data_IF_962453156877
#
_entry.id   IF_962453156877
#
_cell.length_a   1.000
_cell.length_b   1.000
_cell.length_c   1.000
_cell.angle_alpha   90.00
_cell.angle_beta   90.00
_cell.angle_gamma   90.00
#
_symmetry.space_group_name_H-M   'P 1'
#
loop_
_entity.id
_entity.type
_entity.pdbx_description
1 polymer ?
#
# COMPACT_ATOMS: atom_id res chain seq x y z
N UNK A 1 19.51 4.96 9.93
CA UNK A 1 19.52 5.33 11.12
C UNK A 1 20.39 5.88 11.14
N UNK A 2 21.19 6.75 12.13
CA UNK A 2 22.13 7.44 12.65
C UNK A 2 22.31 7.12 14.13
N UNK A 3 23.47 6.45 14.60
CA UNK A 3 23.53 5.81 15.83
C UNK A 3 24.89 6.87 16.52
N UNK A 4 24.71 7.22 17.64
CA UNK A 4 25.85 7.66 18.32
C UNK A 4 26.27 7.76 19.89
N UNK A 5 27.98 7.19 19.73
CA UNK A 5 27.96 7.14 21.22
C UNK A 5 29.13 8.01 21.78
N UNK A 6 29.05 9.55 21.69
CA UNK A 6 29.89 10.55 22.32
C UNK A 6 30.78 10.06 23.12
N UNK A 7 30.66 9.40 24.21
CA UNK A 7 31.57 9.48 25.31
C UNK A 7 32.92 8.07 24.66
N UNK A 8 32.73 7.26 23.93
CA UNK A 8 33.47 6.39 22.41
C UNK A 8 33.90 7.25 21.56
N UNK A 9 33.57 8.50 21.41
CA UNK A 9 34.24 8.80 20.17
C UNK A 9 33.54 8.30 18.59
N UNK A 10 32.29 7.06 18.75
CA UNK A 10 31.82 6.77 17.40
C UNK A 10 30.73 7.48 17.12
N UNK A 11 30.32 7.48 15.83
CA UNK A 11 29.22 7.59 15.23
C UNK A 11 28.87 6.83 13.76
N UNK A 12 28.11 6.64 13.69
CA UNK A 12 27.68 5.08 12.43
C UNK A 12 26.61 6.11 11.60
N UNK A 13 26.03 6.18 10.39
CA UNK A 13 25.71 6.81 9.43
C UNK A 13 25.07 5.44 8.38
N UNK A 14 24.13 5.07 8.57
CA UNK A 14 23.90 4.44 7.38
C UNK A 14 22.81 4.49 6.60
N UNK A 15 22.75 4.74 4.62
CA UNK A 15 22.00 5.01 4.00
C UNK A 15 21.59 3.92 3.00
N UNK A 16 20.49 3.46 2.76
CA UNK A 16 20.27 2.84 1.94
C UNK A 16 19.15 3.15 1.00
N UNK A 17 18.89 3.09 -0.60
CA UNK A 17 17.96 3.38 -0.75
C UNK A 17 16.59 2.27 -1.39
N UNK A 18 16.75 1.27 -0.40
CA UNK A 18 16.32 -0.08 -0.15
C UNK A 18 14.89 0.40 0.55
N UNK A 19 13.46 0.57 0.21
CA UNK A 19 12.57 0.66 1.36
C UNK A 19 11.88 -1.14 1.98
N UNK A 20 11.88 -1.57 1.09
CA UNK A 20 11.65 -2.80 1.22
C UNK A 20 12.56 -3.65 2.65
N UNK A 21 13.73 -4.37 2.31
CA UNK A 21 14.56 -4.84 2.97
C UNK A 21 15.77 -3.92 3.38
N UNK A 22 16.00 -2.85 3.35
CA UNK A 22 16.62 -1.90 3.62
C UNK A 22 16.34 -1.11 5.44
N UNK A 23 15.57 -1.07 5.64
CA UNK A 23 14.86 -0.56 7.29
C UNK A 23 15.88 -1.91 8.07
N UNK A 24 15.72 -3.31 7.61
CA UNK A 24 16.16 -4.51 8.42
C UNK A 24 17.80 -4.15 8.31
N UNK A 25 18.25 -4.54 6.68
CA UNK A 25 19.92 -4.67 6.33
C UNK A 25 20.87 -3.21 6.77
N UNK A 26 19.87 -2.20 7.17
CA UNK A 26 20.71 -1.12 7.74
C UNK A 26 20.49 -1.49 9.21
N UNK A 27 20.09 -2.17 10.22
CA UNK A 27 20.50 -2.99 11.85
C UNK A 27 21.10 -3.77 11.46
N UNK A 28 21.00 -4.53 10.88
CA UNK A 28 22.18 -5.52 10.61
C UNK A 28 23.63 -5.04 10.73
N UNK A 29 23.65 -4.15 9.38
CA UNK A 29 25.09 -3.46 9.33
C UNK A 29 25.38 -2.77 10.56
N UNK A 30 24.23 -1.82 11.00
CA UNK A 30 24.67 -1.04 12.31
C UNK A 30 25.47 -2.09 13.37
N UNK A 31 24.66 -2.90 14.04
CA UNK A 31 25.10 -3.54 14.92
C UNK A 31 26.19 -4.34 14.77
N UNK A 32 26.38 -4.83 13.33
CA UNK A 32 27.53 -5.33 13.26
C UNK A 32 29.12 -4.64 13.32
N UNK A 33 28.41 -3.49 13.18
CA UNK A 33 29.80 -2.13 12.99
C UNK A 33 30.14 -1.86 14.69
N UNK A 34 28.89 -1.77 15.36
CA UNK A 34 28.92 -1.40 16.95
C UNK A 34 29.46 -3.00 17.54
N UNK A 35 29.96 -4.05 17.22
CA UNK A 35 29.89 -5.24 17.45
C UNK A 35 31.62 -5.48 17.21
N UNK A 36 32.23 -4.74 16.41
CA UNK A 36 33.85 -4.58 16.15
C UNK A 36 34.27 -3.40 16.81
N UNK A 37 33.68 -2.01 16.51
CA UNK A 37 33.95 -0.79 16.66
C UNK A 37 34.15 -0.84 18.40
N UNK A 38 33.76 -1.98 19.28
CA UNK A 38 33.44 -2.17 20.84
C UNK A 38 34.17 -3.58 21.34
N UNK A 39 34.61 -4.02 20.25
CA UNK A 39 35.17 -5.38 20.83
C UNK A 39 34.14 -6.79 21.39
N UNK A 40 32.70 -6.41 21.03
CA UNK A 40 32.09 -7.08 21.78
C UNK A 40 31.65 -8.54 21.05
N UNK A 41 31.41 -9.40 21.33
CA UNK A 41 31.25 -10.95 20.23
C UNK A 41 29.81 -11.12 19.80
N UNK A 42 30.60 -11.17 18.55
CA UNK A 42 29.66 -11.22 17.47
C UNK A 42 28.11 -11.72 17.40
N UNK A 43 27.26 -10.58 17.72
CA UNK A 43 25.53 -11.72 17.17
C UNK A 43 25.23 -11.73 15.66
N UNK A 44 25.08 -12.91 15.61
CA UNK A 44 23.99 -12.88 14.05
C UNK A 44 22.97 -12.54 13.71
N UNK A 45 22.98 -11.20 13.95
CA UNK A 45 22.15 -9.95 13.29
C UNK A 45 21.59 -10.57 12.00
N UNK A 46 22.37 -10.98 11.23
CA UNK A 46 21.23 -11.07 10.22
C UNK A 46 20.40 -12.50 9.97
N UNK A 47 20.68 -13.43 10.44
CA UNK A 47 19.46 -14.53 10.78
C UNK A 47 18.52 -14.25 11.66
N UNK A 48 18.79 -13.00 12.94
CA UNK A 48 17.72 -12.52 13.56
C UNK A 48 16.49 -11.68 12.75
N UNK A 49 17.06 -10.84 12.34
CA UNK A 49 16.39 -9.93 11.39
C UNK A 49 15.53 -10.93 10.33
N UNK A 50 16.14 -12.16 9.50
CA UNK A 50 15.78 -12.64 8.61
C UNK A 50 13.98 -13.57 9.13
N UNK A 51 14.16 -13.92 10.25
CA UNK A 51 13.39 -14.72 11.32
C UNK A 51 12.48 -13.14 11.51
N UNK A 52 12.87 -12.34 11.70
CA UNK A 52 12.15 -11.09 12.22
C UNK A 52 10.91 -10.69 10.86
N UNK A 53 11.72 -10.44 9.20
CA UNK A 53 11.23 -10.57 8.31
C UNK A 53 10.47 -11.73 8.23
N UNK A 54 10.62 -12.67 8.10
CA UNK A 54 9.84 -13.64 7.72
C UNK A 54 8.39 -14.07 8.68
N UNK A 55 8.17 -13.43 9.93
CA UNK A 55 6.95 -13.27 11.25
C UNK A 55 6.14 -12.08 10.29
N UNK A 56 6.94 -11.03 10.26
CA UNK A 56 6.28 -9.49 9.54
C UNK A 56 5.32 -10.30 8.10
N UNK A 57 6.51 -11.04 7.12
CA UNK A 57 5.78 -11.31 6.00
C UNK A 57 4.32 -12.17 6.46
N UNK A 58 4.54 -13.25 7.30
CA UNK A 58 3.67 -14.32 7.54
C UNK A 58 2.51 -13.55 7.83
N UNK A 59 2.48 -12.68 8.85
CA UNK A 59 1.79 -11.56 9.48
C UNK A 59 0.51 -11.10 8.73
N UNK A 60 1.57 -10.50 7.21
CA UNK A 60 0.81 -9.52 6.67
C UNK A 60 0.06 -10.62 5.27
N UNK A 61 0.63 -11.67 5.30
CA UNK A 61 0.02 -12.57 4.56
C UNK A 61 -1.41 -13.21 4.98
N UNK A 62 -1.79 -12.57 6.02
CA UNK A 62 -3.09 -13.14 6.90
C UNK A 62 -3.90 -11.89 6.86
N UNK A 63 -4.55 -11.45 5.24
CA UNK A 63 -5.46 -10.72 5.29
C UNK A 63 -6.56 -11.34 5.89
N UNK A 64 -7.15 -9.93 6.78
CA UNK A 64 -8.52 -10.19 7.52
C UNK A 64 -9.64 -10.72 6.50
N UNK A 65 -10.21 -11.73 6.23
CA UNK A 65 -11.20 -11.99 5.55
C UNK A 65 -12.43 -11.14 5.54
N UNK A 66 -13.20 -10.80 4.71
CA UNK A 66 -14.29 -10.66 5.07
C UNK A 66 -15.57 -11.18 5.88
N UNK A 67 -16.08 -10.32 7.09
CA UNK A 67 -17.28 -11.18 7.51
C UNK A 67 -17.69 -11.78 6.96
N UNK A 68 -18.42 -13.14 7.46
CA UNK A 68 -19.39 -13.95 6.65
C UNK A 68 -20.62 -13.43 6.55
N UNK A 69 -21.03 -11.96 7.34
CA UNK A 69 -22.21 -11.30 7.42
C UNK A 69 -22.38 -10.37 6.54
N UNK A 70 -20.82 -9.83 5.48
CA UNK A 70 -20.54 -8.77 5.35
C UNK A 70 -21.68 -7.73 4.66
N UNK A 71 -21.92 -6.51 4.83
CA UNK A 71 -23.11 -6.26 4.16
C UNK A 71 -22.53 -6.21 2.44
N UNK A 72 -23.74 -6.05 1.60
CA UNK A 72 -23.35 -5.62 0.16
C UNK A 72 -22.86 -4.45 0.05
N UNK A 73 -21.81 -4.17 -0.36
CA UNK A 73 -21.38 -2.91 -1.39
C UNK A 73 -22.65 -2.15 -1.92
N UNK A 74 -22.55 -0.81 -1.55
CA UNK A 74 -23.41 0.08 -2.35
C UNK A 74 -23.17 -0.48 -4.00
N UNK A 75 -24.23 -0.28 -4.93
CA UNK A 75 -23.76 -0.25 -6.32
C UNK A 75 -22.25 -0.20 -6.95
N UNK A 76 -21.77 -1.18 -7.16
CA UNK A 76 -20.24 -0.91 -7.87
C UNK A 76 -20.31 -0.26 -8.50
N UNK A 77 -20.88 0.04 -9.35
CA UNK A 77 -21.25 0.82 -10.22
C UNK A 77 -21.02 2.43 -9.98
N UNK A 78 -21.55 2.16 -8.99
CA UNK A 78 -21.28 4.56 -8.07
C UNK A 78 -20.36 4.44 -7.66
N UNK A 79 -18.78 3.75 -7.23
CA UNK A 79 -17.16 3.77 -7.35
C UNK A 79 -16.86 3.85 -8.16
N UNK A 80 -17.16 3.29 -9.21
CA UNK A 80 -16.47 3.13 -10.24
C UNK A 80 -16.56 4.76 -11.48
N UNK A 81 -15.35 4.98 -11.64
CA UNK A 81 -14.67 6.66 -12.29
C UNK A 81 -14.00 7.43 -11.78
N UNK A 82 -13.69 8.51 -11.61
CA UNK A 82 -12.52 9.49 -11.85
C UNK A 82 -12.60 10.30 -10.23
N UNK A 83 -11.51 9.90 -9.35
CA UNK A 83 -11.03 10.84 -8.39
C UNK A 83 -9.95 11.66 -8.44
N UNK A 84 -10.69 12.41 -7.46
CA UNK A 84 -9.08 13.75 -7.65
C UNK A 84 -9.04 13.93 -5.99
N UNK A 85 -7.45 14.23 -6.03
CA UNK A 85 -6.78 14.58 -4.70
C UNK A 85 -5.70 15.69 -5.28
N UNK A 86 -5.60 16.95 -5.27
CA UNK A 86 -4.52 17.57 -5.24
C UNK A 86 -3.35 18.11 -4.78
N UNK A 87 -3.31 17.15 -3.86
CA UNK A 87 -1.63 16.99 -3.27
C UNK A 87 -1.09 15.83 -4.16
N UNK A 88 -1.75 15.14 -4.77
CA UNK A 88 -1.28 13.61 -5.57
C UNK A 88 -1.22 13.82 -7.06
N UNK A 89 -1.55 14.86 -7.76
CA UNK A 89 -1.60 15.63 -9.36
C UNK A 89 -2.93 15.05 -9.70
N UNK A 90 -2.76 14.07 -11.03
CA UNK A 90 -3.86 13.84 -11.56
C UNK A 90 -4.74 12.92 -11.34
N UNK A 91 -6.02 12.86 -11.92
CA UNK A 91 -6.98 11.99 -11.06
C UNK A 91 -6.55 10.60 -11.47
N UNK A 92 -7.12 9.54 -10.27
CA UNK A 92 -7.21 8.41 -10.33
C UNK A 92 -8.59 7.73 -11.21
N UNK A 93 -8.35 6.89 -11.57
CA UNK A 93 -9.19 6.49 -12.14
C UNK A 93 -9.88 4.88 -11.61
N UNK A 94 -11.03 4.46 -11.01
CA UNK A 94 -11.25 2.89 -10.20
C UNK A 94 -11.75 2.36 -11.21
N UNK A 95 -11.78 1.48 -11.57
CA UNK A 95 -11.93 0.78 -12.90
C UNK A 95 -12.20 -1.00 -12.27
N UNK A 96 -13.14 -1.29 -11.94
CA UNK A 96 -13.98 -2.26 -11.84
C UNK A 96 -13.09 -3.63 -12.50
N UNK A 97 -12.41 -4.96 -11.92
CA UNK A 97 -12.03 -6.29 -12.31
C UNK A 97 -13.03 -6.63 -12.95
N UNK A 98 -14.00 -7.21 -12.45
CA UNK A 98 -15.11 -7.87 -13.44
C UNK A 98 -16.43 -6.95 -14.11
N UNK A 99 -15.89 -6.82 -15.35
CA UNK A 99 -16.87 -5.93 -16.15
C UNK A 99 -18.92 -5.98 -15.84
N UNK A 100 -19.35 -5.25 -14.99
CA UNK A 100 -20.33 -5.10 -15.15
C UNK A 100 -20.79 -3.69 -16.46
N UNK A 101 -20.52 -4.73 -17.10
CA UNK A 101 -21.86 -3.87 -18.42
C UNK A 101 -21.38 -2.22 -18.72
N UNK A 102 -20.22 -2.70 -19.49
CA UNK A 102 -20.47 -1.47 -20.69
C UNK A 102 -20.27 -0.11 -20.10
N UNK A 103 -19.42 0.32 -18.94
CA UNK A 103 -19.06 1.88 -18.36
C UNK A 103 -17.95 1.78 -18.50
N UNK A 104 -16.84 1.04 -18.76
CA UNK A 104 -15.16 1.62 -18.60
C UNK A 104 -14.95 2.23 -19.89
N UNK A 105 -13.97 3.27 -19.32
CA UNK A 105 -13.08 4.02 -19.83
C UNK A 105 -12.19 2.90 -21.22
N UNK A 106 -11.61 3.48 -22.10
CA UNK A 106 -9.94 2.50 -22.62
C UNK A 106 -9.12 2.23 -21.52
N UNK A 107 -9.07 3.58 -21.26
CA UNK A 107 -7.77 3.49 -20.11
C UNK A 107 -7.91 2.53 -18.68
N UNK A 108 -9.20 2.47 -18.70
CA UNK A 108 -9.47 1.73 -17.50
C UNK A 108 -9.24 -0.20 -18.02
N UNK A 109 -9.73 -0.57 -19.67
CA UNK A 109 -9.88 -1.07 -20.09
C UNK A 109 -8.23 -1.56 -20.05
N UNK A 110 -7.51 -1.03 -20.31
CA UNK A 110 -6.00 -1.42 -21.21
C UNK A 110 -5.23 -1.37 -19.02
N UNK A 111 -5.93 -0.91 -17.90
CA UNK A 111 -4.70 -1.22 -16.70
C UNK A 111 -5.37 -2.47 -16.24
N UNK A 112 -7.03 -2.76 -16.64
CA UNK A 112 -7.43 -3.74 -16.03
C UNK A 112 -6.74 -5.54 -17.12
N UNK A 113 -6.50 -5.01 -17.97
CA UNK A 113 -5.69 -5.58 -18.71
C UNK A 113 -4.52 -6.27 -18.43
N UNK A 114 -3.49 -4.57 -18.37
CA UNK A 114 -2.36 -5.33 -18.01
C UNK A 114 -2.17 -5.74 -16.81
N UNK A 115 -2.74 -5.47 -15.72
CA UNK A 115 -3.01 -6.09 -14.07
C UNK A 115 -3.28 -8.08 -14.28
N UNK A 116 -4.46 -7.77 -15.19
CA UNK A 116 -4.63 -9.19 -15.07
C UNK A 116 -3.43 -10.38 -15.77
N UNK A 117 -2.85 -9.49 -16.85
CA UNK A 117 -1.77 -10.27 -17.50
C UNK A 117 -0.34 -10.18 -16.43
N UNK A 118 -0.01 -9.50 -15.83
CA UNK A 118 1.04 -9.29 -15.03
C UNK A 118 1.27 -9.79 -13.87
N UNK A 119 -0.14 -9.45 -13.00
CA UNK A 119 -0.18 -9.41 -11.76
C UNK A 119 -1.69 -10.18 -11.60
N UNK A 120 -1.28 -11.60 -11.93
CA UNK A 120 -2.59 -12.02 -11.70
C UNK A 120 -3.13 -12.58 -9.91
N UNK A 121 -2.26 -12.88 -8.75
CA UNK A 121 -2.32 -12.79 -7.78
C UNK A 121 -2.84 -11.54 -7.14
N UNK A 122 -2.22 -10.25 -7.35
CA UNK A 122 -2.59 -9.53 -6.72
C UNK A 122 -4.53 -9.17 -7.03
N UNK A 123 -4.57 -8.75 -8.61
CA UNK A 123 -6.34 -9.24 -9.00
C UNK A 123 -7.13 -9.73 -9.00
N UNK A 124 -6.77 -11.35 -8.43
CA UNK A 124 -7.66 -12.02 -8.55
C UNK A 124 -8.53 -12.04 -7.56
N UNK A 125 -8.64 -11.16 -6.83
CA UNK A 125 -9.87 -11.34 -5.81
C UNK A 125 -9.71 -9.60 -5.26
N UNK A 126 -9.67 -8.96 -6.32
CA UNK A 126 -9.93 -7.41 -6.40
C UNK A 126 -11.30 -6.76 -6.79
N UNK A 127 -11.81 -6.20 -6.78
CA UNK A 127 -12.99 -6.02 -7.14
C UNK A 127 -12.89 -4.45 -7.66
N UNK A 128 -12.02 -3.51 -7.44
CA UNK A 128 -11.72 -2.18 -8.59
C UNK A 128 -9.97 -2.14 -7.97
N UNK A 129 -9.72 -1.63 -9.33
CA UNK A 129 -8.13 -1.40 -9.26
C UNK A 129 -8.15 -0.22 -10.40
N UNK A 130 -6.40 0.60 -9.96
CA UNK A 130 -6.42 1.95 -10.71
C UNK A 130 -4.80 1.80 -10.70
N UNK A 131 -4.21 2.83 -11.78
CA UNK A 131 -3.04 3.30 -12.10
C UNK A 131 -2.50 4.10 -10.73
N UNK A 132 -1.75 4.29 -10.59
CA UNK A 132 -1.36 5.33 -9.29
C UNK A 132 0.16 6.09 -9.46
N UNK A 133 0.67 6.03 -11.17
CA UNK A 133 2.21 6.23 -10.92
C UNK A 133 2.63 7.64 -10.30
N UNK A 134 3.22 7.04 -9.18
CA UNK A 134 3.60 7.93 -8.51
C UNK A 134 4.49 7.61 -7.60
N UNK A 135 5.21 7.97 -6.32
CA UNK A 135 6.33 7.62 -6.04
C UNK A 135 6.04 6.62 -4.88
N UNK A 136 4.79 6.22 -4.22
CA UNK A 136 4.39 5.20 -3.17
C UNK A 136 3.70 3.86 -4.14
N UNK A 137 3.36 3.87 -5.32
CA UNK A 137 3.16 2.85 -5.85
C UNK A 137 2.78 3.14 -7.58
N UNK A 138 2.74 2.35 -8.12
CA UNK A 138 2.45 2.17 -9.74
C UNK A 138 1.00 2.15 -9.90
N UNK A 139 0.27 1.43 -9.01
CA UNK A 139 -0.89 0.72 -9.05
C UNK A 139 -1.83 0.20 -7.76
N UNK A 140 -2.77 0.26 -7.43
CA UNK A 140 -3.85 -0.46 -6.17
C UNK A 140 -4.75 -1.02 -7.06
N UNK A 141 -5.55 -1.96 -6.15
CA UNK A 141 -6.38 -2.59 -5.94
C UNK A 141 -7.18 -2.54 -4.43
N UNK A 142 -8.56 -2.34 -4.94
CA UNK A 142 -9.63 -2.45 -4.07
C UNK A 142 -10.51 -3.45 -3.57
N UNK A 143 -10.57 -4.34 -2.38
CA UNK A 143 -11.06 -5.66 -2.53
C UNK A 143 -12.36 -5.13 -1.47
N UNK A 144 -13.59 -5.63 -1.72
CA UNK A 144 -14.69 -5.49 -0.89
C UNK A 144 -14.11 -5.91 0.41
N UNK A 145 -14.62 -5.31 1.72
CA UNK A 145 -14.81 -5.69 3.15
C UNK A 145 -15.90 -6.67 3.73
N UNK A 146 -16.46 -4.58 3.79
CA UNK A 146 -18.02 -4.78 4.66
C UNK A 146 -18.45 -3.31 4.18
N UNK A 147 -19.73 -3.12 3.84
CA UNK A 147 -20.54 -1.73 3.46
C UNK A 147 -19.04 -0.71 2.46
N UNK A 148 -19.44 0.14 3.37
CA UNK A 148 -18.38 1.36 2.38
C UNK A 148 -16.83 0.96 2.61
N UNK A 149 -16.45 -0.21 3.30
CA UNK A 149 -14.98 -0.22 3.40
C UNK A 149 -14.32 -1.20 2.53
N UNK A 150 -13.05 -1.10 2.29
CA UNK A 150 -12.22 -2.11 1.31
C UNK A 150 -10.97 -2.25 1.83
N UNK A 151 -10.46 -3.49 1.74
CA UNK A 151 -9.48 -3.33 1.73
C UNK A 151 -8.21 -3.25 0.40
N UNK A 152 -7.73 -2.22 1.10
CA UNK A 152 -6.43 -1.33 0.29
C UNK A 152 -5.14 -2.54 -0.02
N UNK A 153 -4.63 -2.80 -1.82
CA UNK A 153 -3.03 -2.76 -1.71
C UNK A 153 -2.84 -2.12 -2.70
N UNK A 154 -1.23 -1.73 -2.41
CA UNK A 154 -0.61 -0.84 -3.57
C UNK A 154 0.36 -1.58 -3.84
N UNK A 155 1.21 -1.76 -5.26
CA UNK A 155 2.20 -1.99 -5.44
C UNK A 155 3.31 -1.06 -6.31
N UNK A 156 4.38 -1.21 -6.26
CA UNK A 156 5.16 -0.56 -7.48
C UNK A 156 5.96 -2.28 -8.17
N UNK A 157 5.16 -1.76 -9.73
CA UNK A 157 5.92 -2.11 -10.76
C UNK A 157 7.31 -1.97 -10.94
N UNK A 158 8.07 -2.94 -11.29
CA UNK A 158 9.45 -2.56 -11.82
C UNK A 158 10.19 -3.61 -12.79
N UNK A 159 10.56 -3.18 -14.10
CA UNK A 159 11.37 -4.06 -15.20
C UNK A 159 11.99 -4.68 -14.75
N UNK A 160 12.15 -6.20 -14.96
CA UNK A 160 12.99 -7.14 -14.72
C UNK A 160 14.28 -7.27 -15.85
N UNK A 161 13.90 -6.95 -16.84
CA UNK A 161 14.86 -7.05 -18.32
C UNK A 161 14.67 -8.37 -18.79
N UNK A 162 13.90 -9.31 -18.04
CA UNK A 162 13.39 -10.28 -18.82
C UNK A 162 12.40 -11.15 -19.75
N UNK A 163 12.25 -10.75 -20.85
CA UNK A 163 11.52 -10.66 -21.34
C UNK A 163 10.09 -12.14 -21.23
N UNK A 164 10.13 -12.96 -20.88
CA UNK A 164 9.31 -14.42 -20.25
C UNK A 164 8.52 -14.13 -18.44
N UNK A 165 9.65 -13.00 -17.71
CA UNK A 165 8.68 -12.59 -17.11
C UNK A 165 9.01 -11.38 -16.80
N UNK A 166 8.55 -10.18 -17.69
CA UNK A 166 8.99 -9.16 -17.87
C UNK A 166 8.65 -7.82 -16.95
N UNK A 167 7.73 -8.23 -15.61
CA UNK A 167 8.13 -7.47 -14.31
C UNK A 167 8.05 -8.15 -13.25
N UNK A 168 8.53 -7.55 -12.04
CA UNK A 168 8.54 -7.74 -10.69
C UNK A 168 7.76 -6.86 -9.95
N UNK A 169 6.83 -6.78 -8.61
CA UNK A 169 5.94 -5.68 -8.13
C UNK A 169 6.43 -6.61 -6.58
N UNK A 170 6.77 -5.30 -5.76
CA UNK A 170 6.52 -5.37 -4.66
C UNK A 170 5.54 -4.62 -3.68
N UNK A 171 4.29 -5.67 -2.53
CA UNK A 171 3.50 -4.48 -2.14
C UNK A 171 4.24 -3.28 -1.29
N UNK A 172 3.81 -2.30 -1.66
CA UNK A 172 4.29 -0.97 -1.01
C UNK A 172 3.10 -0.40 -0.05
N UNK A 173 1.99 -0.69 0.04
CA UNK A 173 0.94 -0.31 0.76
C UNK A 173 0.06 -1.05 1.25
N UNK A 174 -0.31 -1.70 2.15
CA UNK A 174 -1.66 -1.97 2.55
C UNK A 174 -2.19 -1.17 3.81
N UNK A 175 -3.39 -1.23 3.35
CA UNK A 175 -4.25 -0.04 4.04
C UNK A 175 -5.94 -0.25 3.79
N UNK A 176 -6.38 0.58 4.44
CA UNK A 176 -8.31 0.32 4.35
C UNK A 176 -8.45 1.59 3.78
N UNK A 177 -9.76 1.52 2.57
CA UNK A 177 -10.05 2.31 2.14
C UNK A 177 -11.52 2.68 2.48
N UNK A 178 -12.16 3.98 2.65
CA UNK A 178 -14.03 4.01 2.92
C UNK A 178 -14.46 5.10 2.17
N UNK A 179 -15.55 4.56 1.60
CA UNK A 179 -16.12 5.45 0.35
C UNK A 179 -17.08 6.35 1.46
N UNK A 180 -17.51 7.87 0.85
CA UNK A 180 -18.16 8.33 1.58
C UNK A 180 -19.38 8.68 0.66
N UNK A 181 -20.50 8.25 1.19
CA UNK A 181 -22.01 7.84 0.39
C UNK A 181 -23.05 9.16 0.96
N UNK A 182 -23.30 10.03 -0.11
CA UNK A 182 -24.30 10.84 0.94
C UNK A 182 -25.50 10.73 -0.25
N UNK A 183 -26.86 10.72 0.39
CA UNK A 183 -28.06 10.08 -0.93
C UNK A 183 -28.18 9.34 -1.99
N UNK A 184 -26.80 8.29 -1.95
CA UNK A 184 -27.15 7.03 -2.92
C UNK A 184 -25.87 7.65 -3.55
N UNK A 185 -25.14 9.12 -3.57
CA UNK A 185 -23.82 9.37 -4.81
C UNK A 185 -22.85 9.34 -3.66
N UNK A 186 -21.90 8.68 -4.33
CA UNK A 186 -20.26 8.70 -3.79
C UNK A 186 -19.84 10.26 -3.71
N UNK A 187 -19.52 10.78 -2.95
CA UNK A 187 -18.60 12.16 -2.57
C UNK A 187 -16.95 12.18 -2.47
N UNK A 188 -16.57 10.64 -2.83
CA UNK A 188 -15.43 10.87 -2.64
C UNK A 188 -15.00 9.17 -1.74
N UNK A 189 -13.28 9.17 -1.93
CA UNK A 189 -13.36 8.03 -0.63
C UNK A 189 -11.77 8.50 -0.04
N UNK A 190 -11.75 7.87 1.15
CA UNK A 190 -10.61 8.48 2.11
C UNK A 190 -9.84 7.03 2.06
N UNK A 191 -8.45 6.82 2.36
CA UNK A 191 -7.57 5.81 2.71
C UNK A 191 -6.96 6.25 3.68
N UNK A 192 -6.82 5.41 4.77
CA UNK A 192 -6.36 5.14 6.17
C UNK A 192 -5.86 3.86 6.80
N UNK A 193 -5.02 3.53 7.72
CA UNK A 193 -4.54 2.97 8.99
C UNK A 193 -2.91 2.39 7.91
N UNK A 194 -2.61 3.76 8.05
CA UNK A 194 -0.93 3.78 8.22
C UNK A 194 -0.33 3.96 6.51
N UNK A 195 -1.03 4.70 5.71
CA UNK A 195 -0.99 5.66 3.99
C UNK A 195 0.34 5.58 4.67
N UNK A 196 0.99 7.11 5.22
CA UNK A 196 1.92 7.26 5.75
C UNK A 196 3.06 6.70 6.37
N UNK A 197 2.78 5.71 7.05
CA UNK A 197 3.59 5.10 7.87
C UNK A 197 4.54 5.84 8.84
N UNK A 198 3.53 6.50 9.97
CA UNK A 198 3.37 7.65 10.70
C UNK A 198 3.98 6.58 12.18
N UNK A 199 3.44 5.49 11.82
CA UNK A 199 3.17 4.70 13.20
C UNK A 199 2.17 4.81 14.38
N UNK A 200 1.99 4.47 15.44
CA UNK A 200 0.78 4.40 15.83
C UNK A 200 1.11 5.95 17.09
N UNK A 201 2.56 5.55 17.30
CA UNK A 201 2.62 7.19 17.87
C UNK A 201 2.23 8.53 17.67
N UNK A 202 1.95 8.65 15.89
CA UNK A 202 1.29 9.70 15.93
C UNK A 202 -0.34 10.07 15.22
N UNK A 203 -0.77 8.93 15.92
CA UNK A 203 -2.45 8.85 16.22
C UNK A 203 -2.92 9.00 14.94
N UNK A 204 -4.21 8.43 14.59
CA UNK A 204 -5.19 8.34 13.53
C UNK A 204 -5.98 9.60 13.54
N UNK A 205 -5.97 10.59 12.33
CA UNK A 205 -7.01 11.31 11.81
C UNK A 205 -8.55 10.36 12.22
N UNK A 206 -8.83 12.06 13.51
CA UNK A 206 -10.14 11.92 13.97
C UNK A 206 -11.15 12.76 13.30
N UNK A 207 -12.10 12.50 13.00
CA UNK A 207 -13.71 13.14 13.05
C UNK A 207 -14.96 12.15 12.75
N UNK A 208 -15.98 13.01 12.48
CA UNK A 208 -17.34 12.69 12.18
C UNK A 208 -17.90 12.07 10.42
N UNK A 209 -16.57 12.86 9.60
CA UNK A 209 -16.76 12.33 8.59
C UNK A 209 -15.77 11.23 7.82
N UNK A 210 -16.14 10.84 6.76
CA UNK A 210 -15.16 9.70 6.51
C UNK A 210 -13.39 10.64 5.76
N UNK A 211 -13.66 11.75 5.52
CA UNK A 211 -12.84 13.02 5.37
C UNK A 211 -12.03 13.41 6.19
N UNK A 212 -12.17 13.26 6.99
CA UNK A 212 -12.00 14.12 8.57
C UNK A 212 -10.75 12.91 8.89
N UNK A 213 -11.60 11.71 9.01
CA UNK A 213 -10.65 10.71 9.32
C UNK A 213 -9.86 9.90 8.48
N UNK A 214 -9.64 10.06 6.88
CA UNK A 214 -8.76 9.90 6.30
C UNK A 214 -7.20 10.59 6.27
N UNK A 215 -6.10 9.76 6.11
CA UNK A 215 -5.23 10.16 6.10
C UNK A 215 -4.90 10.99 4.74
N UNK A 216 -5.33 10.31 3.84
CA UNK A 216 -6.03 10.93 2.64
C UNK A 216 -7.00 10.75 1.64
N UNK A 217 -7.66 11.83 1.00
CA UNK A 217 -8.81 11.72 1.02
C UNK A 217 -9.14 12.28 -0.33
N UNK A 218 -9.63 11.36 -1.58
CA UNK A 218 -9.95 11.61 -2.89
C UNK A 218 -11.85 12.06 -3.31
N UNK A 219 -12.01 13.08 -4.08
CA UNK A 219 -13.05 13.44 -4.07
C UNK A 219 -13.66 12.92 -5.21
N UNK A 220 -14.90 12.72 -5.65
CA UNK A 220 -15.08 12.09 -6.79
C UNK A 220 -15.46 13.13 -7.54
N UNK A 221 -14.88 13.11 -9.17
CA UNK A 221 -14.88 14.21 -10.26
C UNK A 221 -16.21 14.02 -10.67
N UNK A 222 -17.28 15.22 -10.22
CA UNK A 222 -18.38 14.77 -10.96
C UNK A 222 -18.66 14.85 -12.37
N UNK A 223 -18.89 14.61 -13.41
CA UNK A 223 -18.81 14.83 -15.14
C UNK A 223 -20.18 16.20 -15.22
#
# INVERSE_FOLDING_TARGET
>A
RVARFPNDGVGIAIFTNDDTVGPLLKEVIKYRIIDEAFGLDPVDWNSRYKAAAQEIELAAATSTPAPSNASLPFEFTAVQGKYRNLGYGADIELCAVTAATGMQSPACAAVVAHLKCNFPSETAAADLVWAWNRQLASYGALKHFDGPLFNLTAWVEMPTGNASDPFWAYTSLQANAEFAVHSGTVAGFGMQGGVWGAGDLAGEPEGLTVEDRSEVWYAAVRA
#
